data_IF_586968677423
#
_entry.id   IF_586968677423
#
_cell.length_a   1.000
_cell.length_b   1.000
_cell.length_c   1.000
_cell.angle_alpha   90.00
_cell.angle_beta   90.00
_cell.angle_gamma   90.00
#
_symmetry.space_group_name_H-M   'P 1'
#
loop_
_entity.id
_entity.type
_entity.pdbx_description
1 polymer ?
#
# COMPACT_ATOMS: atom_id res chain seq x y z
N UNK A 1 5.17 15.36 0.60
CA UNK A 1 4.56 13.88 -0.10
C UNK A 1 4.91 13.77 -1.49
N UNK A 2 5.42 12.58 -1.61
CA UNK A 2 6.23 12.07 -2.89
C UNK A 2 4.97 12.82 -3.87
N UNK A 3 5.18 12.88 -5.14
CA UNK A 3 3.96 13.18 -6.21
C UNK A 3 3.85 11.83 -7.38
N UNK A 4 5.51 10.66 -7.25
CA UNK A 4 5.53 9.97 -8.10
C UNK A 4 5.69 8.71 -7.21
N UNK A 5 5.29 7.30 -7.59
CA UNK A 5 5.56 5.89 -6.90
C UNK A 5 5.99 4.92 -7.79
N UNK A 6 6.72 3.96 -7.81
CA UNK A 6 6.40 2.61 -8.81
C UNK A 6 5.59 1.88 -8.80
N UNK A 7 4.45 1.96 -7.88
CA UNK A 7 3.17 1.73 -7.34
C UNK A 7 2.66 1.94 -6.41
N UNK A 8 1.23 2.02 -6.63
CA UNK A 8 -0.11 2.54 -5.97
C UNK A 8 -0.72 1.66 -5.91
N UNK A 9 -1.33 1.45 -3.75
CA UNK A 9 -1.95 0.46 -3.34
C UNK A 9 -3.25 0.65 -3.58
N UNK A 10 -4.91 0.57 -4.08
CA UNK A 10 -5.65 1.34 -3.38
C UNK A 10 -6.70 0.35 -2.28
N UNK A 11 -7.02 0.69 -1.47
CA UNK A 11 -7.10 -0.19 -0.66
C UNK A 11 -6.90 -0.78 0.63
N UNK A 12 -7.33 -0.29 1.95
CA UNK A 12 -6.27 -0.87 3.17
C UNK A 12 -6.72 -2.02 4.38
N UNK A 13 -7.56 -3.24 3.21
CA UNK A 13 -8.05 -4.25 3.82
C UNK A 13 -6.76 -5.11 3.91
N UNK A 14 -7.04 -6.77 4.51
CA UNK A 14 -6.26 -7.38 4.17
C UNK A 14 -5.23 -7.88 2.84
N UNK A 15 -6.30 -8.01 1.75
CA UNK A 15 -5.07 -7.93 0.49
C UNK A 15 -4.47 -6.73 0.59
N UNK A 16 -4.77 -5.23 0.59
CA UNK A 16 -3.92 -4.31 0.29
C UNK A 16 -2.69 -4.35 0.91
N UNK A 17 -3.30 -4.36 2.39
CA UNK A 17 -1.66 -4.89 3.38
C UNK A 17 -0.85 -5.98 3.06
N UNK A 18 -1.52 -6.75 2.65
CA UNK A 18 -0.54 -8.13 2.52
C UNK A 18 0.33 -8.13 0.89
N UNK A 19 0.05 -7.29 0.19
CA UNK A 19 0.56 -7.01 -1.29
C UNK A 19 1.96 -5.65 -0.59
N UNK A 20 1.62 -4.90 -0.03
CA UNK A 20 2.09 -3.85 0.61
C UNK A 20 3.33 -4.48 1.06
N UNK A 21 2.82 -5.31 2.33
CA UNK A 21 4.21 -6.09 3.36
C UNK A 21 5.20 -7.14 2.03
N UNK A 22 4.60 -7.67 0.99
CA UNK A 22 5.75 -8.51 -0.02
C UNK A 22 6.20 -7.62 -0.93
N UNK A 23 5.43 -6.87 -1.42
CA UNK A 23 6.25 -5.42 -2.34
C UNK A 23 7.68 -4.88 -1.20
N UNK A 24 7.67 -4.82 0.00
CA UNK A 24 8.40 -4.29 0.77
C UNK A 24 9.75 -5.41 0.99
N UNK A 25 8.91 -6.83 1.56
CA UNK A 25 9.84 -7.43 1.69
C UNK A 25 10.62 -7.93 0.41
N UNK A 26 10.28 -7.86 -0.87
CA UNK A 26 10.81 -7.88 -1.91
C UNK A 26 11.91 -6.21 -2.22
N UNK A 27 12.05 -5.83 -1.58
CA UNK A 27 13.02 -5.05 -1.30
C UNK A 27 12.59 -3.24 -2.16
N UNK A 28 11.43 -3.46 -2.35
CA UNK A 28 10.56 -1.93 -3.26
C UNK A 28 10.19 -0.87 -1.97
N UNK A 29 10.95 0.00 -2.04
CA UNK A 29 10.99 1.07 -1.46
C UNK A 29 9.79 2.16 -1.60
N UNK A 30 9.63 2.50 -3.17
CA UNK A 30 8.74 3.33 -3.43
C UNK A 30 7.59 3.04 -4.09
N UNK A 31 6.65 2.80 -2.56
CA UNK A 31 5.42 2.22 -2.91
C UNK A 31 4.31 2.81 -2.36
N UNK A 32 3.17 3.29 -2.47
CA UNK A 32 2.01 3.91 -1.27
C UNK A 32 0.85 2.79 -1.26
N UNK A 33 0.15 3.08 0.25
CA UNK A 33 -0.95 2.53 0.37
C UNK A 33 -2.13 3.59 0.55
N UNK A 34 -3.14 3.54 0.00
CA UNK A 34 -4.20 4.35 0.09
C UNK A 34 -5.47 3.68 0.34
N UNK A 35 -6.29 4.07 2.01
CA UNK A 35 -7.42 4.08 2.01
C UNK A 35 -8.27 5.03 2.14
N UNK A 36 -9.55 5.24 2.49
CA UNK A 36 -10.69 5.75 2.20
C UNK A 36 -10.89 6.52 4.22
N UNK A 37 -10.73 5.07 4.55
CA UNK A 37 -11.20 5.57 6.35
C UNK A 37 -9.72 5.26 6.87
N UNK A 38 -9.93 4.28 8.05
CA UNK A 38 -9.06 3.25 8.98
C UNK A 38 -8.57 2.17 8.17
N UNK A 39 -7.69 1.99 8.76
CA UNK A 39 -6.97 0.27 8.09
C UNK A 39 -7.98 -0.60 8.71
N UNK A 40 -8.98 -1.67 7.90
CA UNK A 40 -9.60 -2.60 7.91
C UNK A 40 -11.20 -2.13 8.04
N UNK A 41 -11.41 -1.13 7.68
CA UNK A 41 -12.43 -0.58 7.93
C UNK A 41 -13.99 -0.90 6.85
N UNK A 42 -13.45 -1.73 6.01
CA UNK A 42 -13.86 -2.43 5.07
C UNK A 42 -15.21 -3.87 5.88
#
# INVERSE_FOLDING_TARGET
>A
MKTQYRAAIIGGGIVGVSVQYHLAKLGWTDTVLFEKLDLTSG
#
